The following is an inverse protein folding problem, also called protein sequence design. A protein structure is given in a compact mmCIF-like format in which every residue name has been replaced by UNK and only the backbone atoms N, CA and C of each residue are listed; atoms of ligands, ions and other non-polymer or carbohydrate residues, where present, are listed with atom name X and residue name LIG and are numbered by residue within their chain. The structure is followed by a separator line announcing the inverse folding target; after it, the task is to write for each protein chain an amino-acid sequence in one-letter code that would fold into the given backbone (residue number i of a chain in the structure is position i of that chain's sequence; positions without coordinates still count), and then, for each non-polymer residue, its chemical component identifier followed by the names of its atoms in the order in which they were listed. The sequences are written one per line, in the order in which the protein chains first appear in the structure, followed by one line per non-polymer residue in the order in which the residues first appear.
data_IF_973043085061
#
_entry.id   IF_973043085061
#
_cell.length_a   1.000
_cell.length_b   1.000
_cell.length_c   1.000
_cell.angle_alpha   90.00
_cell.angle_beta   90.00
_cell.angle_gamma   90.00
#
_symmetry.space_group_name_H-M   'P 1'
#
loop_
_entity.id
_entity.type
_entity.pdbx_description
1 polymer ?
#
# COMPACT_ATOMS: atom_id res chain seq x y z
N UNK A 1 29.14 -1.13 -29.12
CA UNK A 1 29.33 -1.75 -27.79
C UNK A 1 27.89 -0.89 -26.69
N UNK A 2 27.28 0.20 -27.77
CA UNK A 2 26.39 0.86 -27.18
C UNK A 2 24.97 -0.02 -27.22
N UNK A 3 24.53 -1.17 -27.91
CA UNK A 3 23.66 -2.12 -27.64
C UNK A 3 23.69 -2.78 -26.20
N UNK A 4 24.77 -3.44 -25.69
CA UNK A 4 24.62 -4.38 -24.28
C UNK A 4 24.03 -3.11 -23.20
N UNK A 5 24.48 -2.00 -23.32
CA UNK A 5 24.12 -1.26 -22.69
C UNK A 5 22.68 -0.52 -21.99
N UNK A 6 22.05 -0.05 -23.29
CA UNK A 6 20.85 -0.50 -23.17
C UNK A 6 19.66 -1.57 -23.12
N UNK A 7 19.95 -2.60 -23.40
CA UNK A 7 19.81 -4.12 -23.14
C UNK A 7 19.60 -4.11 -21.13
N UNK A 8 21.19 -4.04 -20.42
CA UNK A 8 20.91 -3.74 -19.02
C UNK A 8 19.86 -2.89 -18.72
N UNK A 9 19.71 -1.57 -18.97
CA UNK A 9 19.02 -0.71 -18.74
C UNK A 9 17.77 -1.30 -18.67
N UNK A 10 16.82 -1.54 -19.73
CA UNK A 10 16.18 -2.30 -20.02
C UNK A 10 15.67 -3.18 -19.33
N UNK A 11 16.51 -4.46 -18.87
CA UNK A 11 16.39 -5.19 -18.38
C UNK A 11 16.17 -4.86 -16.58
N UNK A 12 17.23 -3.81 -16.22
CA UNK A 12 17.26 -3.25 -14.53
C UNK A 12 15.79 -2.90 -14.34
N UNK A 13 15.10 -1.64 -15.60
CA UNK A 13 14.05 -1.42 -15.75
C UNK A 13 12.82 -2.60 -15.21
N UNK A 14 12.69 -3.54 -16.19
CA UNK A 14 11.89 -4.38 -15.79
C UNK A 14 11.65 -5.63 -15.36
N UNK A 15 12.56 -5.87 -14.09
CA UNK A 15 13.20 -6.45 -13.30
C UNK A 15 12.46 -5.45 -11.94
N UNK A 16 13.03 -4.01 -11.93
CA UNK A 16 12.29 -3.14 -10.40
C UNK A 16 10.99 -3.01 -11.16
N UNK A 17 10.37 -2.88 -11.88
CA UNK A 17 9.18 -2.86 -12.02
C UNK A 17 8.42 -4.15 -11.94
N UNK A 18 8.59 -5.20 -12.04
CA UNK A 18 8.18 -6.76 -11.53
C UNK A 18 8.30 -6.64 -9.81
N UNK A 19 9.38 -5.94 -9.27
CA UNK A 19 9.02 -6.49 -7.57
C UNK A 19 8.82 -5.31 -7.06
N UNK A 20 8.33 -4.47 -7.65
CA UNK A 20 7.12 -2.92 -7.68
C UNK A 20 5.74 -3.78 -7.24
N UNK A 21 5.29 -4.28 -8.64
CA UNK A 21 3.98 -5.08 -8.95
C UNK A 21 4.09 -5.84 -7.62
N UNK A 22 4.77 -6.70 -7.52
CA UNK A 22 4.29 -7.70 -6.69
C UNK A 22 4.27 -7.03 -5.39
N UNK A 23 4.99 -6.07 -5.28
CA UNK A 23 4.40 -5.73 -3.52
C UNK A 23 2.89 -4.63 -3.67
N UNK A 24 3.13 -4.19 -4.63
CA UNK A 24 1.67 -4.00 -5.02
C UNK A 24 0.63 -4.89 -4.46
N UNK A 25 0.91 -5.78 -5.61
CA UNK A 25 -0.18 -6.85 -5.72
C UNK A 25 -0.05 -7.29 -4.19
N UNK A 26 0.92 -7.34 -3.45
CA UNK A 26 0.48 -7.50 -1.48
C UNK A 26 -0.30 -6.99 -0.83
N UNK A 27 0.17 -5.58 -0.98
CA UNK A 27 -1.12 -4.62 -0.47
C UNK A 27 -2.39 -4.83 -1.22
N UNK A 28 -2.90 -4.75 -2.30
CA UNK A 28 -4.07 -5.09 -2.81
C UNK A 28 -4.34 -6.35 -2.46
N UNK A 29 -3.88 -7.66 -2.32
CA UNK A 29 -4.86 -8.13 -1.94
C UNK A 29 -4.98 -8.47 0.21
N UNK A 30 -4.20 -7.91 0.57
CA UNK A 30 -4.58 -7.19 1.84
C UNK A 30 -5.79 -6.74 2.17
N UNK A 31 -5.80 -5.61 1.20
CA UNK A 31 -7.00 -4.72 1.00
C UNK A 31 -8.24 -5.49 0.16
N UNK A 32 -8.07 -6.44 -0.28
CA UNK A 32 -9.06 -7.68 -1.02
C UNK A 32 -9.27 -8.28 0.35
N UNK A 33 -8.83 -8.84 1.47
CA UNK A 33 -9.31 -9.73 2.51
C UNK A 33 -10.45 -9.26 3.26
N UNK A 34 -11.56 -10.90 2.96
CA UNK A 34 -12.87 -10.29 3.73
C UNK A 34 -12.97 -9.62 4.88
N UNK A 35 -11.93 -9.42 5.43
CA UNK A 35 -12.13 -8.66 7.04
C UNK A 35 -11.37 -7.50 6.40
N UNK A 36 -11.31 -6.58 5.37
CA UNK A 36 -10.65 -5.48 5.76
C UNK A 36 -12.00 -4.44 5.82
N UNK A 37 -11.40 -3.53 6.98
CA UNK A 37 -12.40 -2.80 7.32
C UNK A 37 -11.09 -1.27 6.85
N UNK A 38 -12.19 -0.24 6.90
CA UNK A 38 -11.53 1.52 6.68
C UNK A 38 -9.86 1.44 7.82
N UNK A 39 -10.19 1.24 9.38
CA UNK A 39 -8.87 1.46 9.61
C UNK A 39 -7.89 0.31 9.63
N UNK A 40 -8.11 -0.66 9.21
CA UNK A 40 -6.91 -1.76 8.89
C UNK A 40 -6.54 -1.01 7.17
N UNK A 41 -7.52 -1.03 6.19
CA UNK A 41 -7.21 -0.39 5.08
C UNK A 41 -5.46 0.77 5.03
N UNK A 42 -6.28 1.84 5.97
CA UNK A 42 -5.75 3.04 6.13
C UNK A 42 -4.48 2.81 6.80
N UNK A 43 -4.16 1.45 8.01
CA UNK A 43 -2.77 1.46 8.76
C UNK A 43 -2.30 0.60 7.70
N UNK A 44 -2.55 -0.79 6.85
CA UNK A 44 -1.77 -1.20 5.92
C UNK A 44 -1.41 0.09 4.62
N UNK A 45 -2.11 0.76 3.81
CA UNK A 45 -1.64 1.60 3.22
C UNK A 45 -0.77 2.88 3.28
N UNK A 46 -0.68 2.97 4.85
CA UNK A 46 0.15 3.71 5.84
C UNK A 46 1.75 3.15 5.48
N UNK A 47 1.58 2.25 6.05
CA UNK A 47 3.02 0.88 6.48
C UNK A 47 3.60 0.80 5.58
N UNK A 48 2.24 0.99 3.98
CA UNK A 48 2.91 0.11 2.69
C UNK A 48 4.21 1.68 2.28
N UNK A 49 3.10 3.13 2.07
CA UNK A 49 4.59 4.31 1.96
C UNK A 49 5.73 4.23 2.88
N UNK A 50 5.23 3.96 4.36
CA UNK A 50 6.75 3.64 5.03
C UNK A 50 7.62 2.76 4.43
N UNK A 51 7.02 1.12 4.21
CA UNK A 51 7.85 0.49 3.19
C UNK A 51 8.92 1.14 2.15
N UNK A 52 7.90 1.58 1.26
CA UNK A 52 8.31 2.70 -0.04
C UNK A 52 9.82 3.39 0.19
N UNK A 53 9.52 4.66 1.28
CA UNK A 53 10.64 5.13 2.00
C UNK A 53 12.07 4.61 2.12
N UNK A 54 11.84 3.16 3.32
CA UNK A 54 12.53 2.09 3.11
C UNK A 54 13.41 1.52 2.30
N UNK A 55 12.96 1.45 1.14
CA UNK A 55 13.28 0.25 0.13
C UNK A 55 14.24 1.49 -0.96
N UNK A 56 13.94 2.84 -0.68
CA UNK A 56 14.73 4.15 -1.01
C UNK A 56 15.79 3.84 -0.65
N UNK A 57 15.95 4.06 0.92
CA UNK A 57 16.86 4.12 1.49
C UNK A 57 17.90 3.02 1.58
N UNK A 58 17.30 1.51 1.56
CA UNK A 58 18.40 0.62 1.74
C UNK A 58 18.49 0.37 0.16
N UNK A 59 18.38 0.71 -1.19
CA UNK A 59 18.87 0.90 -2.16
C UNK A 59 19.99 1.82 -2.10
N UNK A 60 20.25 3.16 -1.76
CA UNK A 60 21.15 3.69 -1.46
C UNK A 60 22.04 3.56 -1.01
N UNK A 61 22.04 2.25 -0.09
CA UNK A 61 23.04 1.86 0.83
C UNK A 61 23.44 0.19 0.27
N UNK A 62 22.86 0.44 -0.87
CA UNK A 62 23.38 -1.53 -1.83
C UNK A 62 22.99 -2.41 -1.00
N UNK A 63 21.61 -2.17 -0.19
CA UNK A 63 20.96 -3.10 0.89
C UNK A 63 19.49 -3.75 -0.04
N UNK A 64 19.43 -4.96 -0.62
CA UNK A 64 19.29 -4.98 -1.56
C UNK A 64 18.42 -6.89 -1.01
N UNK A 65 18.28 -7.15 0.29
CA UNK A 65 17.44 -8.39 0.82
C UNK A 65 15.97 -8.18 0.65
N UNK A 66 15.13 -6.80 0.18
CA UNK A 66 13.97 -7.18 -0.42
C UNK A 66 14.02 -7.00 -1.44
N UNK A 67 14.56 -6.87 -3.10
CA UNK A 67 14.68 -6.69 -3.97
C UNK A 67 15.74 -8.17 -4.39
N UNK A 68 15.67 -9.38 -4.17
CA UNK A 68 16.82 -10.22 -4.35
C UNK A 68 17.36 -10.28 -5.91
N UNK A 69 16.68 -9.85 -7.22
CA UNK A 69 16.76 -9.66 -8.32
C UNK A 69 17.86 -8.18 -8.28
N UNK A 70 17.86 -7.52 -7.56
CA UNK A 70 18.87 -6.15 -8.16
C UNK A 70 20.15 -6.95 -7.27
N UNK A 71 20.39 -7.63 -6.07
CA UNK A 71 21.46 -8.33 -5.06
C UNK A 71 21.62 -9.26 -6.66
N UNK A 72 21.48 -9.92 -7.31
CA UNK A 72 22.01 -10.83 -8.21
C UNK A 72 22.73 -10.27 -9.63
N UNK A 73 22.58 -8.71 -9.70
CA UNK A 73 22.96 -7.50 -11.20
C UNK A 73 24.10 -6.48 -10.25
N UNK A 74 24.37 -6.41 -9.06
CA UNK A 74 24.78 -5.63 -7.71
C UNK A 74 26.07 -5.13 -8.38
N UNK A 75 26.68 -6.61 -9.43
CA UNK A 75 28.26 -5.46 -9.85
C UNK A 75 27.96 -4.90 -10.81
N UNK A 76 26.88 -4.95 -11.70
CA UNK A 76 26.95 -4.13 -12.95
C UNK A 76 26.32 -2.68 -13.03
N UNK A 77 25.43 -2.57 -11.55
CA UNK A 77 24.51 -1.26 -10.96
C UNK A 77 26.01 -0.24 -10.92
N UNK A 78 25.65 0.84 -11.55
CA UNK A 78 26.22 1.97 -11.09
C UNK A 78 25.14 3.21 -10.13
N UNK A 79 26.35 3.84 -9.12
CA UNK A 79 25.31 5.00 -8.39
C UNK A 79 24.29 5.60 -8.93
N UNK A 80 24.86 6.13 -9.80
CA UNK A 80 23.29 6.91 -11.09
C UNK A 80 22.25 5.89 -11.28
N UNK A 81 22.36 4.42 -11.78
CA UNK A 81 21.07 3.51 -11.95
C UNK A 81 19.99 3.91 -10.48
N UNK A 82 21.41 3.40 -8.80
CA UNK A 82 20.47 3.50 -7.92
C UNK A 82 19.92 4.53 -7.11
N UNK A 83 20.44 5.62 -8.29
CA UNK A 83 19.49 7.02 -7.60
C UNK A 83 18.27 7.49 -8.26
N UNK A 84 18.44 6.75 -9.92
CA UNK A 84 17.47 6.58 -10.71
C UNK A 84 16.00 6.38 -10.17
N UNK A 85 16.89 4.96 -9.55
CA UNK A 85 15.46 3.85 -8.94
C UNK A 85 14.85 4.24 -7.63
N UNK A 86 15.77 5.32 -7.03
CA UNK A 86 15.65 5.64 -5.78
C UNK A 86 14.22 7.11 -6.41
N UNK A 87 14.77 7.83 -7.52
CA UNK A 87 13.59 8.37 -7.27
C UNK A 87 12.27 7.75 -7.55
N UNK A 88 12.66 6.90 -8.80
CA UNK A 88 11.36 6.27 -9.19
C UNK A 88 10.54 5.88 -7.89
N UNK A 89 11.24 5.53 -7.32
CA UNK A 89 10.08 5.04 -5.78
C UNK A 89 9.53 6.36 -5.13
N UNK A 90 10.40 7.10 -5.27
CA UNK A 90 10.26 8.15 -4.54
C UNK A 90 8.48 9.41 -5.20
N UNK A 91 8.73 8.71 -6.68
CA UNK A 91 7.76 9.50 -7.29
C UNK A 91 6.51 8.66 -7.25
N UNK A 92 6.62 7.43 -7.18
CA UNK A 92 5.62 6.36 -6.67
C UNK A 92 5.10 6.69 -4.84
N UNK A 93 5.81 6.99 -4.50
CA UNK A 93 5.22 7.47 -3.04
C UNK A 93 4.62 8.65 -2.98
N UNK A 94 4.94 9.64 -3.62
CA UNK A 94 4.47 11.13 -3.54
C UNK A 94 2.84 10.79 -4.32
N UNK A 95 2.88 9.91 -5.39
CA UNK A 95 1.32 9.95 -6.18
C UNK A 95 0.83 9.33 -5.30
N UNK A 96 1.19 8.30 -4.70
CA UNK A 96 0.00 6.91 -3.72
C UNK A 96 -0.15 7.75 -2.18
N UNK A 97 0.61 9.24 -1.93
CA UNK A 97 0.56 9.53 -0.78
C UNK A 97 -0.77 10.71 -1.56
N UNK A 98 -0.48 11.50 -2.57
CA UNK A 98 -1.47 12.33 -2.86
C UNK A 98 -2.80 11.50 -3.16
N UNK A 99 -2.97 10.33 -3.21
CA UNK A 99 -4.19 9.61 -3.79
C UNK A 99 -5.12 9.21 -2.67
N UNK A 100 -4.15 8.67 -1.85
CA UNK A 100 -4.65 8.20 -0.02
C UNK A 100 -4.72 9.47 0.78
N UNK A 101 -4.58 10.99 0.51
CA UNK A 101 -4.45 11.79 1.85
C UNK A 101 -5.18 11.70 2.26
N UNK A 102 -6.86 12.32 1.78
CA UNK A 102 -7.81 11.98 2.48
C UNK A 102 -8.16 10.60 3.78
N UNK A 103 -7.81 9.85 3.06
CA UNK A 103 -7.73 8.90 3.95
C UNK A 103 -6.50 8.52 4.97
N UNK A 104 -5.48 9.00 4.73
CA UNK A 104 -4.61 9.37 5.83
C UNK A 104 -4.54 10.49 6.85
N UNK A 105 -5.28 11.71 6.09
CA UNK A 105 -5.83 12.83 7.60
C UNK A 105 -7.05 12.20 7.67
N UNK A 106 -7.66 11.12 8.01
CA UNK A 106 -8.90 11.18 8.32
C UNK A 106 -8.68 11.16 10.28
N UNK A 107 -8.98 12.11 10.53
CA UNK A 107 -8.99 11.36 12.23
C UNK A 107 -10.46 11.07 12.33
N UNK A 108 -9.98 9.18 13.41
CA UNK A 108 -10.78 8.45 13.61
C UNK A 108 -10.86 8.33 15.24
N UNK A 109 -12.07 8.55 15.57
CA UNK A 109 -12.87 8.93 17.13
C UNK A 109 -12.12 7.59 17.72
N UNK A 110 -11.83 7.77 19.08
CA UNK A 110 -11.01 6.34 19.94
C UNK A 110 -12.72 5.64 20.00
N UNK A 111 -13.47 5.96 20.07
CA UNK A 111 -14.92 4.64 20.08
C UNK A 111 -15.02 4.16 19.23
N UNK A 112 -14.58 4.69 17.72
CA UNK A 112 -14.77 3.78 16.26
C UNK A 112 -13.85 2.91 16.59
N UNK A 113 -12.66 3.16 16.74
CA UNK A 113 -11.67 2.33 16.99
C UNK A 113 -11.23 1.04 18.09
N UNK A 114 -12.04 1.38 18.87
CA UNK A 114 -12.04 0.54 20.34
C UNK A 114 -13.17 0.66 21.14
N UNK A 115 -14.66 0.45 20.28
CA UNK A 115 -16.02 0.79 21.12
C UNK A 115 -16.50 0.14 22.33
N UNK A 116 -15.61 -1.22 22.85
CA UNK A 116 -15.67 -1.83 23.98
C UNK A 116 -15.26 -1.38 25.41
N UNK A 117 -13.77 -0.49 24.91
CA UNK A 117 -12.78 -0.17 25.98
C UNK A 117 -12.85 1.02 26.49
N UNK A 118 -13.98 2.01 25.50
CA UNK A 118 -13.50 3.40 26.08
C UNK A 118 -14.64 3.51 27.03
N UNK A 119 -13.53 4.71 28.28
CA UNK A 119 -14.63 5.23 29.26
C UNK A 119 -15.92 6.15 28.44
N UNK A 120 -17.55 5.02 28.90
CA UNK A 120 -17.99 6.26 28.24
C UNK A 120 -18.48 7.68 28.78
N UNK A 121 -17.97 7.86 30.18
CA UNK A 121 -18.58 8.98 30.92
C UNK A 121 -17.44 10.16 30.31
N UNK A 122 -16.13 9.95 29.72
CA UNK A 122 -15.63 10.86 29.33
C UNK A 122 -15.36 11.07 27.82
N UNK A 123 -16.72 10.52 26.83
CA UNK A 123 -17.77 10.99 25.66
C UNK A 123 -17.98 11.89 25.83
N UNK A 124 -18.20 12.57 24.88
CA UNK A 124 -19.26 14.00 24.29
C UNK A 124 -20.29 13.24 24.57
N UNK A 125 -21.55 14.09 25.64
CA UNK A 125 -22.74 13.59 25.96
C UNK A 125 -23.78 12.81 25.18
N UNK A 126 -23.41 13.53 23.70
CA UNK A 126 -24.22 13.17 22.68
C UNK A 126 -24.38 11.72 21.93
N UNK A 127 -22.98 11.33 22.51
CA UNK A 127 -22.52 9.82 21.89
C UNK A 127 -22.47 8.71 23.06
N UNK A 128 -22.97 9.26 24.26
CA UNK A 128 -22.73 8.66 25.75
C UNK A 128 -23.93 7.03 25.55
N UNK A 129 -25.42 7.76 25.50
CA UNK A 129 -26.52 6.59 25.33
C UNK A 129 -26.35 5.72 23.63
N UNK A 130 -25.53 5.73 22.82
CA UNK A 130 -25.78 5.32 21.82
C UNK A 130 -24.52 4.23 22.03
N UNK A 131 -23.27 5.22 22.50
CA UNK A 131 -22.42 3.92 22.56
C UNK A 131 -22.41 2.90 23.93
N UNK A 132 -23.20 3.30 24.92
CA UNK A 132 -23.83 2.40 26.02
C UNK A 132 -24.71 1.43 25.17
N UNK A 133 -25.46 1.41 24.60
CA UNK A 133 -26.31 0.58 23.46
C UNK A 133 -25.17 -0.48 22.82
N UNK A 134 -23.87 0.10 22.26
CA UNK A 134 -23.09 -0.35 21.28
C UNK A 134 -22.52 -2.05 22.16
N UNK A 135 -22.18 -0.84 23.17
CA UNK A 135 -21.66 -1.60 24.36
C UNK A 135 -21.77 -3.34 24.97
N UNK A 136 -22.99 -3.03 25.21
CA UNK A 136 -24.06 -3.96 25.33
C UNK A 136 -24.92 -5.05 24.64
N UNK A 137 -24.67 -4.65 23.42
CA UNK A 137 -25.37 -5.30 22.29
C UNK A 137 -24.32 -6.88 22.57
N UNK A 138 -24.80 -7.91 22.68
CA UNK A 138 -24.12 -9.19 22.76
C UNK A 138 -22.72 -8.97 21.42
N UNK A 139 -22.14 -9.18 21.95
CA UNK A 139 -20.62 -8.83 20.99
C UNK A 139 -21.22 -10.31 19.73
N UNK A 140 -21.42 -11.54 20.05
CA UNK A 140 -21.87 -13.02 19.40
C UNK A 140 -22.38 -12.08 18.03
N UNK A 141 -23.17 -11.54 18.15
CA UNK A 141 -24.30 -10.72 17.03
C UNK A 141 -23.88 -9.81 15.87
N UNK A 142 -22.44 -8.89 16.45
CA UNK A 142 -22.15 -8.10 15.82
C UNK A 142 -21.02 -9.05 14.83
N UNK A 143 -20.12 -9.39 15.12
CA UNK A 143 -19.01 -10.44 14.27
C UNK A 143 -19.98 -11.24 13.40
N UNK A 144 -21.12 -11.93 13.58
CA UNK A 144 -22.15 -13.07 12.92
C UNK A 144 -22.71 -12.36 11.91
N UNK A 145 -23.10 -11.09 11.79
CA UNK A 145 -23.75 -10.20 11.04
C UNK A 145 -23.12 -9.77 9.42
N UNK A 146 -21.55 -10.14 9.74
CA UNK A 146 -20.66 -9.14 8.49
C UNK A 146 -21.63 -7.92 7.98
N UNK A 147 -21.25 -6.67 9.04
CA UNK A 147 -21.74 -5.40 8.89
C UNK A 147 -21.12 -4.66 7.88
N UNK A 148 -21.67 -4.72 6.80
CA UNK A 148 -20.79 -3.97 5.58
C UNK A 148 -20.13 -2.93 5.53
N UNK A 149 -20.17 -2.02 7.23
CA UNK A 149 -20.48 -0.37 6.86
C UNK A 149 -18.95 -0.08 6.45
N UNK A 150 -18.14 -0.87 6.06
CA UNK A 150 -17.19 -0.35 5.49
C UNK A 150 -16.01 -0.93 4.46
N UNK A 151 -17.08 -2.51 3.88
CA UNK A 151 -16.39 -2.84 2.96
C UNK A 151 -16.21 -2.13 1.59
N UNK A 152 -14.93 -2.12 0.97
CA UNK A 152 -14.29 -1.16 0.03
C UNK A 152 -14.42 -2.55 -1.05
N UNK A 153 -15.61 -3.30 -1.02
CA UNK A 153 -15.51 -4.67 -2.24
C UNK A 153 -16.50 -4.53 -3.49
N UNK A 154 -15.98 -3.32 -4.34
CA UNK A 154 -16.30 -3.34 -5.48
C UNK A 154 -15.59 -2.85 -6.44
N UNK A 155 -14.38 -2.68 -6.54
CA UNK A 155 -13.72 -2.39 -7.21
C UNK A 155 -12.83 -3.06 -8.02
N UNK A 156 -12.66 -3.85 -8.55
CA UNK A 156 -12.30 -4.89 -9.45
C UNK A 156 -11.18 -4.32 -9.76
N UNK A 157 -9.80 -4.42 -10.06
CA UNK A 157 -8.88 -3.84 -10.85
C UNK A 157 -8.81 -4.47 -12.19
N UNK A 158 -8.70 -4.12 -13.24
CA UNK A 158 -9.25 -4.75 -14.23
C UNK A 158 -7.60 -5.02 -14.90
N UNK A 159 -6.76 -5.85 -14.35
CA UNK A 159 -5.55 -5.92 -14.50
C UNK A 159 -5.20 -6.05 -16.17
N UNK A 160 -6.40 -6.69 -17.10
CA UNK A 160 -5.67 -6.96 -18.54
C UNK A 160 -6.13 -6.09 -19.08
N UNK A 161 -6.91 -4.82 -18.49
CA UNK A 161 -6.67 -3.40 -19.51
C UNK A 161 -5.55 -2.61 -19.13
N UNK A 162 -5.07 -2.77 -17.73
CA UNK A 162 -3.71 -1.98 -17.74
C UNK A 162 -2.98 -2.14 -17.92
N UNK A 163 -2.27 -3.78 -18.70
CA UNK A 163 -1.32 -4.77 -19.08
C UNK A 163 -1.49 -3.98 -20.42
N UNK A 164 -2.66 -3.77 -21.34
CA UNK A 164 -2.90 -3.63 -22.92
C UNK A 164 -1.99 -1.97 -22.77
N UNK A 165 -3.07 -1.22 -21.67
CA UNK A 165 -2.57 0.22 -22.06
C UNK A 165 -0.72 0.51 -21.93
N UNK A 166 -0.19 -0.04 -20.97
CA UNK A 166 1.26 -0.20 -21.10
C UNK A 166 2.05 -0.96 -21.66
N UNK A 167 1.66 -1.78 -23.09
CA UNK A 167 2.43 -2.37 -23.85
C UNK A 167 3.37 -1.57 -24.89
N UNK A 168 4.64 -1.31 -24.76
CA UNK A 168 5.64 -0.69 -25.63
C UNK A 168 4.79 -0.56 -27.21
N UNK A 169 4.07 0.50 -27.39
CA UNK A 169 3.98 0.94 -28.83
C UNK A 169 4.82 0.60 -30.11
N UNK A 170 5.09 -0.27 -30.49
CA UNK A 170 6.40 -0.68 -31.24
C UNK A 170 7.06 0.32 -31.92
N UNK A 171 8.13 1.28 -32.39
CA UNK A 171 8.68 2.38 -32.46
C UNK A 171 8.63 1.88 -34.26
N UNK A 172 7.39 2.06 -34.93
CA UNK A 172 7.57 2.58 -36.36
C UNK A 172 8.72 3.40 -36.64
#
# INVERSE_FOLDING_TARGET
MSASLHDALTLAIKVVNHNIFEKFNSLNKQLQENNSDLISSKSAIAAFLRKLQLYKNNIRRRAFEQFPCLACINSDLQDEDLALYGEYLENIHEDMQTRVGDLLGMDIPIWVSIPFEVNVAEIDISLQEPLNEIQNRNRLNIMKRGDPRLSLTSIEPNINKLAEKNQPQGSH
#
